data_IF_036982618613
#
_entry.id   IF_036982618613
#
_cell.length_a   1.000
_cell.length_b   1.000
_cell.length_c   1.000
_cell.angle_alpha   90.00
_cell.angle_beta   90.00
_cell.angle_gamma   90.00
#
_symmetry.space_group_name_H-M   'P 1'
#
loop_
_entity.id
_entity.type
_entity.pdbx_description
1 polymer ?
#
# COMPACT_ATOMS: atom_id res chain seq x y z
N UNK A 1 -31.84 -48.84 -45.86
CA UNK A 1 -30.95 -48.83 -44.04
C UNK A 1 -30.46 -47.73 -43.90
N UNK A 2 -31.57 -46.28 -43.58
CA UNK A 2 -30.82 -45.24 -43.92
C UNK A 2 -31.12 -44.36 -42.25
N UNK A 3 -29.42 -44.23 -42.01
CA UNK A 3 -29.00 -43.56 -40.48
C UNK A 3 -29.26 -42.33 -40.79
N UNK A 4 -29.76 -41.77 -39.69
CA UNK A 4 -30.21 -40.39 -39.60
C UNK A 4 -29.34 -39.52 -38.59
N UNK A 5 -29.05 -39.10 -39.10
CA UNK A 5 -27.53 -38.15 -38.26
C UNK A 5 -28.85 -37.10 -37.50
N UNK A 6 -28.73 -37.52 -36.12
CA UNK A 6 -29.28 -35.74 -35.16
C UNK A 6 -28.31 -34.97 -35.25
N UNK A 7 -29.31 -33.68 -35.45
CA UNK A 7 -28.55 -32.03 -35.82
C UNK A 7 -28.72 -32.46 -33.93
N UNK A 8 -27.62 -31.99 -33.08
CA UNK A 8 -27.46 -31.35 -31.88
C UNK A 8 -27.50 -30.33 -32.22
N UNK A 9 -28.88 -29.40 -31.66
CA UNK A 9 -28.92 -28.00 -31.33
C UNK A 9 -27.70 -27.55 -30.47
N UNK A 10 -26.79 -26.67 -30.94
CA UNK A 10 -25.74 -26.06 -29.85
C UNK A 10 -26.63 -25.29 -28.81
N UNK A 11 -26.64 -25.04 -28.28
CA UNK A 11 -27.50 -24.34 -26.63
C UNK A 11 -25.87 -23.28 -26.72
N UNK A 12 -26.47 -22.33 -27.35
CA UNK A 12 -25.79 -20.94 -27.31
C UNK A 12 -26.10 -20.34 -26.10
N UNK A 13 -24.76 -20.39 -25.08
CA UNK A 13 -24.56 -19.63 -23.92
C UNK A 13 -25.17 -18.65 -24.32
N UNK A 14 -26.24 -17.99 -23.57
CA UNK A 14 -26.51 -16.66 -23.68
C UNK A 14 -25.51 -15.74 -22.62
N UNK A 15 -25.52 -14.78 -23.65
CA UNK A 15 -23.90 -13.79 -22.91
C UNK A 15 -24.91 -13.17 -21.35
N UNK A 16 -23.84 -13.38 -19.98
CA UNK A 16 -24.48 -13.07 -18.91
C UNK A 16 -24.79 -11.74 -18.96
N UNK A 17 -25.67 -11.18 -17.93
CA UNK A 17 -25.71 -9.43 -17.86
C UNK A 17 -24.55 -8.63 -17.75
N UNK A 18 -24.62 -7.87 -18.75
CA UNK A 18 -23.63 -6.69 -19.06
C UNK A 18 -23.19 -6.25 -17.44
N UNK A 19 -22.02 -6.41 -16.77
CA UNK A 19 -21.35 -5.56 -15.79
C UNK A 19 -21.64 -4.29 -15.54
N UNK A 20 -21.59 -3.50 -16.74
CA UNK A 20 -21.86 -2.05 -16.66
C UNK A 20 -23.37 -1.81 -15.84
N UNK A 21 -24.06 -2.86 -16.25
CA UNK A 21 -25.51 -2.78 -16.31
C UNK A 21 -25.91 -2.80 -14.68
N UNK A 22 -24.43 -3.35 -14.08
CA UNK A 22 -25.10 -4.02 -12.79
C UNK A 22 -25.32 -2.58 -11.86
N UNK A 23 -26.39 -2.57 -10.89
CA UNK A 23 -26.25 -1.40 -9.44
C UNK A 23 -25.58 -1.58 -8.89
N UNK A 24 -25.17 -0.36 -7.81
CA UNK A 24 -24.43 0.19 -7.14
C UNK A 24 -24.69 0.22 -6.08
N UNK A 25 -23.69 0.13 -4.89
CA UNK A 25 -24.17 0.33 -4.00
C UNK A 25 -23.82 1.61 -3.12
N UNK A 26 -24.46 2.00 -1.70
CA UNK A 26 -23.95 3.20 -1.14
C UNK A 26 -22.30 3.28 -0.61
N UNK A 27 -21.80 1.89 -0.86
CA UNK A 27 -20.52 1.46 -0.13
C UNK A 27 -19.59 2.37 -1.52
N UNK A 28 -20.35 1.81 -2.44
CA UNK A 28 -19.41 1.89 -4.43
C UNK A 28 -19.36 3.27 -4.28
N UNK A 29 -20.65 4.04 -4.26
CA UNK A 29 -20.41 5.46 -4.26
C UNK A 29 -19.61 6.36 -2.99
N UNK A 30 -19.55 6.01 -1.88
CA UNK A 30 -18.48 6.04 -0.93
C UNK A 30 -17.30 5.58 -1.25
N UNK A 31 -17.00 5.34 -1.48
CA UNK A 31 -15.19 4.69 -2.67
C UNK A 31 -14.84 5.99 -3.27
N UNK A 32 -15.87 6.12 -4.29
CA UNK A 32 -15.45 6.72 -5.04
C UNK A 32 -15.36 8.30 -5.17
N UNK A 33 -16.14 8.80 -4.09
CA UNK A 33 -16.67 9.87 -3.39
C UNK A 33 -14.86 10.34 -2.65
N UNK A 34 -14.48 9.40 -1.69
CA UNK A 34 -13.25 8.91 -1.38
C UNK A 34 -11.94 9.12 -2.60
N UNK A 35 -11.92 8.38 -3.39
CA UNK A 35 -11.22 8.57 -4.65
C UNK A 35 -11.15 10.19 -4.80
N UNK A 36 -12.15 10.87 -5.32
CA UNK A 36 -12.48 12.28 -5.76
C UNK A 36 -11.87 13.28 -4.80
N UNK A 37 -11.73 13.04 -3.48
CA UNK A 37 -11.62 14.31 -2.51
C UNK A 37 -10.19 13.59 -2.51
N UNK A 38 -9.20 12.92 -2.82
CA UNK A 38 -7.95 12.74 -3.02
C UNK A 38 -7.36 13.51 -3.91
N UNK A 39 -7.82 13.30 -4.74
CA UNK A 39 -7.37 13.64 -6.24
C UNK A 39 -7.69 15.22 -6.48
N UNK A 40 -8.42 15.79 -5.35
CA UNK A 40 -8.75 17.10 -5.31
C UNK A 40 -7.61 17.54 -4.22
N UNK A 41 -6.89 17.09 -3.18
CA UNK A 41 -6.25 17.06 -2.28
C UNK A 41 -4.80 17.31 -2.87
N UNK A 42 -4.52 16.50 -3.73
CA UNK A 42 -3.46 16.25 -4.71
C UNK A 42 -3.22 17.44 -5.81
N UNK A 43 -4.39 18.01 -5.74
CA UNK A 43 -4.63 19.16 -6.85
C UNK A 43 -4.79 18.97 -8.69
N UNK A 44 -4.94 17.14 -8.53
CA UNK A 44 -5.17 16.46 -10.00
C UNK A 44 -6.42 17.32 -10.64
N UNK A 45 -7.86 17.47 -9.50
CA UNK A 45 -8.96 18.15 -9.87
C UNK A 45 -9.51 19.35 -9.20
N UNK A 46 -9.85 21.00 -9.32
CA UNK A 46 -9.98 21.41 -8.66
C UNK A 46 -11.29 21.23 -8.12
N UNK A 47 -11.52 22.58 -7.29
CA UNK A 47 -12.65 22.30 -6.09
C UNK A 47 -14.09 22.21 -6.84
N UNK A 48 -14.41 22.87 -7.84
CA UNK A 48 -15.23 22.76 -8.90
C UNK A 48 -16.06 21.61 -9.72
N UNK A 49 -14.43 20.99 -9.69
CA UNK A 49 -14.58 19.67 -10.98
C UNK A 49 -14.75 18.67 -9.95
N UNK A 50 -14.37 18.71 -8.54
CA UNK A 50 -14.33 17.79 -7.24
C UNK A 50 -16.32 18.28 -6.80
N UNK A 51 -16.92 18.92 -6.90
CA UNK A 51 -18.12 19.36 -6.64
C UNK A 51 -19.21 18.50 -7.63
N UNK A 52 -18.79 18.78 -8.84
CA UNK A 52 -19.49 18.39 -10.24
C UNK A 52 -19.42 16.92 -10.04
N UNK A 53 -18.16 16.11 -10.00
CA UNK A 53 -18.21 14.77 -9.98
C UNK A 53 -18.60 13.73 -8.65
N UNK A 54 -18.67 14.63 -7.29
CA UNK A 54 -19.21 13.66 -6.32
C UNK A 54 -20.72 14.00 -6.45
N UNK A 55 -21.33 15.00 -7.21
CA UNK A 55 -22.79 15.34 -7.35
C UNK A 55 -22.98 13.58 -8.39
N UNK A 56 -22.29 13.83 -9.88
CA UNK A 56 -22.87 12.64 -10.39
C UNK A 56 -22.81 11.61 -9.65
N UNK A 57 -21.20 11.03 -8.98
CA UNK A 57 -21.44 9.99 -7.99
C UNK A 57 -22.63 10.14 -7.42
N UNK A 58 -23.07 10.19 -6.58
CA UNK A 58 -24.73 10.22 -5.86
C UNK A 58 -25.61 9.61 -6.94
N UNK A 59 -25.88 11.06 -8.02
CA UNK A 59 -26.60 10.37 -8.73
C UNK A 59 -26.51 9.00 -9.52
N UNK A 60 -25.41 8.32 -9.79
CA UNK A 60 -25.42 7.29 -10.20
C UNK A 60 -26.03 6.43 -9.91
N UNK A 61 -26.48 5.50 -10.62
CA UNK A 61 -27.20 4.05 -10.29
C UNK A 61 -26.72 2.67 -10.72
N UNK A 62 -25.26 2.47 -11.69
CA UNK A 62 -25.13 1.51 -12.25
C UNK A 62 -23.34 1.57 -12.59
N UNK A 63 -22.58 0.85 -12.52
CA UNK A 63 -20.75 0.96 -12.47
C UNK A 63 -20.80 1.56 -14.01
N UNK A 64 -21.82 1.04 -14.80
CA UNK A 64 -21.28 1.80 -16.27
C UNK A 64 -21.73 3.61 -15.71
N UNK A 65 -21.78 4.28 -15.30
CA UNK A 65 -22.27 5.61 -14.66
C UNK A 65 -21.07 6.05 -13.80
N UNK A 66 -20.30 5.21 -12.91
CA UNK A 66 -19.14 5.54 -12.20
C UNK A 66 -18.11 5.67 -12.82
N UNK A 67 -17.85 4.52 -13.63
CA UNK A 67 -16.32 4.57 -14.86
C UNK A 67 -15.96 5.70 -15.24
N UNK A 68 -16.54 7.00 -16.13
CA UNK A 68 -16.78 8.42 -16.55
C UNK A 68 -16.01 8.97 -15.59
N UNK A 69 -16.58 8.77 -14.26
CA UNK A 69 -15.91 10.01 -13.50
C UNK A 69 -14.75 9.55 -13.07
N UNK A 70 -14.14 8.59 -12.90
CA UNK A 70 -13.11 8.40 -12.24
C UNK A 70 -11.63 7.98 -13.29
N UNK A 71 -12.28 7.94 -14.72
CA UNK A 71 -11.67 7.37 -15.62
C UNK A 71 -10.26 8.15 -16.11
N UNK A 72 -10.34 9.58 -15.81
CA UNK A 72 -8.97 10.03 -16.07
C UNK A 72 -8.42 10.25 -14.75
N UNK A 73 -8.69 9.93 -13.36
CA UNK A 73 -8.18 10.07 -11.91
C UNK A 73 -7.11 8.45 -12.00
N UNK A 74 -5.85 8.64 -11.84
CA UNK A 74 -5.29 7.31 -11.49
C UNK A 74 -5.96 6.63 -10.32
N UNK A 75 -6.19 5.26 -10.71
CA UNK A 75 -6.85 4.68 -8.85
C UNK A 75 -6.30 5.02 -7.94
N UNK A 76 -6.94 4.90 -7.20
CA UNK A 76 -6.43 5.45 -5.74
C UNK A 76 -5.21 4.44 -5.22
N UNK A 77 -4.17 5.35 -5.08
CA UNK A 77 -3.08 4.50 -5.11
C UNK A 77 -1.89 4.66 -6.20
N UNK A 78 -2.12 4.50 -7.70
CA UNK A 78 -1.67 4.41 -8.55
C UNK A 78 0.16 5.13 -8.32
N UNK A 79 1.01 5.02 -9.02
CA UNK A 79 2.41 5.28 -8.46
C UNK A 79 1.92 6.57 -9.55
N UNK A 80 2.31 7.94 -8.55
CA UNK A 80 2.50 8.95 -10.06
C UNK A 80 3.37 8.59 -10.90
N UNK A 81 3.71 9.02 -12.45
CA UNK A 81 4.31 8.86 -13.19
C UNK A 81 5.76 8.70 -13.12
N UNK A 82 6.11 7.94 -12.53
CA UNK A 82 8.09 8.07 -11.83
C UNK A 82 8.54 9.18 -13.12
N UNK A 83 9.73 9.57 -12.13
CA UNK A 83 10.85 10.15 -12.84
C UNK A 83 11.94 9.04 -13.24
N UNK A 84 12.23 8.57 -14.64
CA UNK A 84 12.69 7.86 -15.50
C UNK A 84 13.32 7.21 -14.27
N UNK A 85 13.58 5.92 -14.23
CA UNK A 85 14.15 5.05 -13.17
C UNK A 85 15.53 4.90 -13.12
N UNK A 86 15.93 5.56 -11.73
CA UNK A 86 17.21 5.48 -11.40
C UNK A 86 17.22 3.71 -11.40
N UNK A 87 18.48 3.28 -11.82
CA UNK A 87 18.62 1.94 -12.25
C UNK A 87 18.26 1.02 -11.09
N UNK A 88 17.13 0.26 -11.66
CA UNK A 88 16.94 -1.03 -10.66
C UNK A 88 18.10 -1.63 -9.53
N UNK A 89 18.05 -2.05 -8.71
CA UNK A 89 19.19 -2.75 -8.16
C UNK A 89 19.09 -4.02 -8.30
N UNK A 90 20.05 -4.84 -8.77
CA UNK A 90 19.86 -6.52 -9.22
C UNK A 90 18.80 -6.94 -7.85
N UNK A 91 17.45 -7.64 -8.02
CA UNK A 91 17.43 -8.60 -6.80
C UNK A 91 17.71 -9.59 -6.75
N UNK A 92 18.91 -9.84 -5.69
CA UNK A 92 19.32 -11.91 -5.89
C UNK A 92 18.58 -12.80 -6.42
N UNK A 93 19.00 -13.70 -7.49
CA UNK A 93 18.55 -14.63 -7.41
C UNK A 93 18.09 -15.41 -6.06
N UNK A 94 16.73 -15.79 -5.64
CA UNK A 94 16.66 -16.19 -3.86
C UNK A 94 16.22 -15.46 -2.96
N UNK A 95 15.50 -13.99 -3.97
CA UNK A 95 15.32 -13.22 -2.69
C UNK A 95 13.49 -13.81 -1.91
N UNK A 96 13.16 -13.45 -1.42
CA UNK A 96 11.90 -14.33 -0.80
C UNK A 96 10.77 -13.28 -1.52
N UNK A 97 9.51 -14.18 -1.72
CA UNK A 97 8.17 -13.58 -2.07
C UNK A 97 7.98 -11.69 -1.97
N UNK A 98 7.88 -11.56 -3.33
CA UNK A 98 7.29 -9.78 -4.19
C UNK A 98 5.96 -9.27 -2.90
N UNK A 99 5.58 -8.10 -2.41
CA UNK A 99 4.41 -7.99 -1.96
C UNK A 99 4.53 -6.44 -2.16
N UNK A 100 3.30 -5.96 -3.15
CA UNK A 100 3.15 -4.57 -3.13
C UNK A 100 2.16 -4.19 -2.22
N UNK A 101 1.64 -4.70 -1.22
CA UNK A 101 0.45 -4.16 0.09
C UNK A 101 0.99 -5.32 0.98
N UNK A 102 0.30 -4.56 2.60
CA UNK A 102 0.29 -5.81 3.18
C UNK A 102 -0.96 -5.00 4.26
N UNK A 103 -2.46 -5.64 4.78
CA UNK A 103 -3.39 -5.25 5.20
C UNK A 103 -3.58 -6.23 6.36
N UNK A 104 -4.12 -5.58 7.26
CA UNK A 104 -4.75 -5.52 8.54
C UNK A 104 -6.23 -5.54 9.00
N UNK A 105 -7.21 -6.14 8.78
CA UNK A 105 -8.55 -5.86 9.01
C UNK A 105 -8.83 -6.53 10.47
N UNK A 106 -8.66 -6.04 11.44
CA UNK A 106 -9.28 -6.62 13.21
C UNK A 106 -8.45 -7.83 13.11
N UNK A 107 -7.25 -7.64 12.88
CA UNK A 107 -5.96 -8.89 12.48
C UNK A 107 -4.85 -7.99 13.04
N UNK A 108 -3.79 -9.69 12.77
CA UNK A 108 -2.17 -8.55 12.65
C UNK A 108 -1.36 -9.28 11.22
N UNK A 109 -1.40 -8.60 10.78
CA UNK A 109 -0.27 -8.71 9.66
C UNK A 109 1.04 -8.22 9.85
N UNK A 110 2.09 -9.41 9.32
CA UNK A 110 3.16 -9.43 9.97
C UNK A 110 4.58 -9.79 8.61
N UNK A 111 5.04 -8.53 8.26
CA UNK A 111 5.92 -9.33 7.00
C UNK A 111 7.89 -9.23 7.74
N UNK A 112 7.86 -10.58 7.64
CA UNK A 112 9.71 -10.19 8.67
C UNK A 112 10.58 -11.49 7.68
N UNK A 113 11.96 -11.10 7.87
CA UNK A 113 12.69 -12.14 6.92
C UNK A 113 13.13 -11.54 5.38
N UNK A 114 13.38 -12.83 4.91
CA UNK A 114 13.65 -12.26 3.58
C UNK A 114 12.42 -11.56 2.31
N UNK A 115 12.14 -11.36 1.78
CA UNK A 115 11.65 -10.44 1.33
C UNK A 115 11.52 -9.36 0.12
N UNK A 116 11.21 -9.43 -0.79
CA UNK A 116 11.02 -7.78 -1.43
C UNK A 116 10.21 -6.75 -1.44
N UNK A 117 10.39 -5.78 -1.02
CA UNK A 117 9.82 -4.73 -0.31
C UNK A 117 9.77 -3.75 -2.31
N UNK A 118 8.62 -3.50 -2.78
CA UNK A 118 8.28 -3.05 -3.79
C UNK A 118 8.15 -1.19 -3.67
N UNK A 119 8.30 -0.37 -4.30
CA UNK A 119 8.34 0.62 -4.50
C UNK A 119 7.22 0.62 -4.56
N UNK A 120 6.18 1.92 -3.40
CA UNK A 120 4.51 2.26 -3.21
C UNK A 120 4.17 1.42 -2.63
N UNK A 121 5.08 0.68 -2.11
CA UNK A 121 4.48 -0.51 -0.92
C UNK A 121 2.88 0.25 -0.21
N UNK A 122 1.73 -0.56 -0.18
CA UNK A 122 0.88 0.11 0.60
C UNK A 122 0.36 -1.06 2.23
N UNK A 123 0.21 -0.30 3.05
CA UNK A 123 0.58 -1.07 4.29
C UNK A 123 -0.74 -0.21 5.06
N UNK A 124 -1.50 -1.13 5.37
CA UNK A 124 -3.03 -0.56 5.83
C UNK A 124 -3.75 -1.20 6.89
N UNK A 125 -3.88 -0.70 8.12
CA UNK A 125 -4.18 -1.21 9.73
C UNK A 125 -5.71 -0.48 9.92
N UNK A 126 -6.47 -1.69 9.61
CA UNK A 126 -7.97 -0.91 10.48
C UNK A 126 -8.33 -1.95 11.75
N UNK A 127 -8.84 -1.12 13.10
CA UNK A 127 -8.30 -2.26 14.14
C UNK A 127 -7.45 -2.87 14.36
N UNK A 128 -5.98 -2.90 13.71
CA UNK A 128 -5.28 -3.90 14.07
C UNK A 128 -4.08 -3.44 13.53
N UNK A 129 -3.11 -4.52 13.50
CA UNK A 129 -1.70 -3.44 13.55
C UNK A 129 -0.75 -5.06 11.98
N UNK A 130 -0.22 -3.68 11.52
CA UNK A 130 0.43 -4.40 10.37
C UNK A 130 2.24 -3.82 10.77
N UNK A 131 2.83 -5.44 10.46
CA UNK A 131 4.56 -4.78 10.82
C UNK A 131 5.55 -5.52 9.97
N UNK A 132 5.98 -4.18 9.21
CA UNK A 132 6.89 -4.36 8.50
C UNK A 132 8.69 -4.51 8.64
N UNK A 133 8.97 -5.49 8.58
CA UNK A 133 10.11 -5.45 9.05
C UNK A 133 11.60 -5.71 7.93
N UNK A 134 11.93 -4.57 7.64
CA UNK A 134 12.38 -4.54 7.07
C UNK A 134 14.69 -4.83 6.88
N UNK A 135 14.64 -5.37 7.90
CA UNK A 135 15.80 -5.21 8.18
C UNK A 135 16.83 -6.59 7.27
N UNK A 136 15.84 -7.74 6.93
CA UNK A 136 16.10 -8.70 6.17
C UNK A 136 15.94 -7.86 4.97
N UNK A 137 14.76 -7.32 4.54
CA UNK A 137 14.12 -7.03 3.08
C UNK A 137 14.74 -6.49 2.19
N UNK A 138 14.82 -7.08 0.70
CA UNK A 138 15.13 -6.63 -0.44
C UNK A 138 14.46 -5.75 -0.77
N UNK A 139 15.31 -4.49 -1.40
CA UNK A 139 14.71 -3.26 -2.10
C UNK A 139 14.65 -3.41 -3.62
N UNK A 140 13.29 -3.11 -4.31
CA UNK A 140 13.18 -2.97 -5.82
C UNK A 140 13.91 -2.09 -6.10
N UNK A 141 14.68 -0.41 -5.19
CA UNK A 141 15.13 0.38 -5.55
C UNK A 141 16.27 1.01 -4.47
N UNK A 142 16.92 1.79 -5.03
CA UNK A 142 17.48 2.59 -3.59
C UNK A 142 16.74 3.79 -2.94
N UNK A 143 15.64 3.74 -3.64
CA UNK A 143 14.76 4.94 -2.98
C UNK A 143 13.28 4.47 -3.20
N UNK A 144 12.83 3.58 -1.69
CA UNK A 144 11.53 2.81 -1.47
C UNK A 144 10.16 4.25 -0.99
N UNK A 145 9.40 3.83 -1.29
CA UNK A 145 8.24 4.74 -0.15
C UNK A 145 6.97 3.28 0.00
N UNK A 146 6.83 3.78 0.62
CA UNK A 146 5.56 3.22 1.88
C UNK A 146 4.72 4.11 2.19
N UNK A 147 3.30 3.51 1.08
CA UNK A 147 2.01 4.33 1.91
C UNK A 147 1.40 3.58 3.44
N UNK A 148 1.82 4.02 4.22
CA UNK A 148 0.93 3.73 5.72
C UNK A 148 0.20 4.25 6.22
N UNK A 149 -0.95 3.48 6.76
CA UNK A 149 -2.50 4.10 7.02
C UNK A 149 -2.68 3.24 8.20
N UNK A 150 -2.92 4.14 9.26
CA UNK A 150 -3.93 3.09 10.43
C UNK A 150 -5.10 4.63 10.82
N UNK A 151 -6.05 3.29 11.09
CA UNK A 151 -7.64 3.55 11.22
C UNK A 151 -7.59 2.73 12.70
N UNK A 152 -7.68 3.70 13.77
CA UNK A 152 -7.73 2.65 15.05
C UNK A 152 -6.92 1.42 15.03
N UNK A 153 -5.71 1.74 14.40
CA UNK A 153 -4.43 0.29 14.37
C UNK A 153 -3.52 1.14 14.90
N UNK A 154 -2.48 -0.06 14.10
CA UNK A 154 -0.60 0.33 14.50
C UNK A 154 -0.29 -0.02 13.36
N UNK A 155 0.60 1.05 12.09
CA UNK A 155 1.61 0.30 11.16
C UNK A 155 3.09 0.47 12.08
N UNK A 156 3.40 -0.39 11.73
CA UNK A 156 4.90 -0.09 12.68
C UNK A 156 5.80 -0.80 11.74
N UNK A 157 6.62 0.18 10.47
CA UNK A 157 7.47 -0.24 9.92
C UNK A 157 9.23 -0.23 10.53
N UNK A 158 9.99 -1.47 11.08
CA UNK A 158 11.39 -1.46 11.35
C UNK A 158 12.53 -1.53 10.12
N UNK A 159 13.66 -0.68 10.90
CA UNK A 159 14.66 -0.43 9.62
C UNK A 159 16.03 -0.82 9.94
N UNK A 160 17.01 -1.05 9.26
CA UNK A 160 17.94 -1.86 9.98
C UNK A 160 18.83 0.16 10.29
N UNK A 161 20.78 -0.53 11.20
CA UNK A 161 21.17 1.36 11.35
C UNK A 161 21.47 1.78 9.62
N UNK A 162 21.70 0.90 8.84
CA UNK A 162 21.91 1.65 7.16
C UNK A 162 20.96 2.15 6.36
N UNK A 163 19.99 2.08 6.82
CA UNK A 163 18.63 2.65 6.41
C UNK A 163 18.29 4.16 6.74
N UNK A 164 18.47 5.05 4.91
CA UNK A 164 17.89 6.68 5.89
C UNK A 164 15.95 6.68 5.69
N UNK A 165 15.54 7.55 6.68
CA UNK A 165 14.45 7.36 6.62
C UNK A 165 13.72 8.90 6.49
N UNK A 166 12.85 9.07 5.79
CA UNK A 166 11.98 9.73 5.36
C UNK A 166 10.53 10.03 5.76
N UNK A 167 10.34 10.43 7.13
CA UNK A 167 8.80 10.37 7.51
C UNK A 167 7.74 11.54 7.09
N UNK A 168 6.69 11.59 6.27
CA UNK A 168 5.78 12.34 6.12
C UNK A 168 4.48 12.19 5.64
N UNK A 169 3.92 12.22 7.09
CA UNK A 169 2.54 11.74 7.21
C UNK A 169 1.82 12.32 8.39
N UNK A 170 0.25 12.96 8.27
CA UNK A 170 -0.16 13.11 9.13
C UNK A 170 -1.00 12.37 10.00
N UNK A 171 -1.15 12.93 11.66
CA UNK A 171 -2.10 12.23 12.57
C UNK A 171 -2.63 13.15 12.77
N UNK A 172 -4.36 12.58 12.80
CA UNK A 172 -5.39 12.89 13.09
C UNK A 172 -6.22 12.10 14.40
N UNK A 173 -6.21 12.82 15.85
CA UNK A 173 -6.53 12.16 16.91
C UNK A 173 -5.52 10.90 17.07
N UNK A 174 -4.07 10.81 16.16
CA UNK A 174 -3.70 9.43 16.18
C UNK A 174 -1.91 10.20 16.07
N UNK A 175 -1.08 9.06 16.07
CA UNK A 175 0.63 9.42 16.06
C UNK A 175 1.14 9.26 14.69
N UNK A 176 1.78 9.98 13.45
CA UNK A 176 2.61 9.27 12.82
C UNK A 176 3.82 10.03 13.15
N UNK A 177 5.14 9.46 13.60
CA UNK A 177 6.08 9.62 14.06
C UNK A 177 7.25 8.51 14.15
N UNK A 178 8.47 8.86 13.76
CA UNK A 178 9.86 8.10 13.94
C UNK A 178 9.94 8.25 15.28
N UNK A 179 10.10 7.02 15.98
CA UNK A 179 9.89 6.75 17.08
C UNK A 179 11.95 6.38 17.63
N UNK A 180 12.10 6.65 19.01
CA UNK A 180 13.58 6.94 19.32
C UNK A 180 14.71 5.95 18.71
N UNK A 181 15.14 5.99 18.13
CA UNK A 181 16.33 4.94 17.31
C UNK A 181 16.83 3.84 18.48
N UNK A 182 16.83 2.63 18.08
CA UNK A 182 17.13 1.65 19.48
C UNK A 182 18.54 1.42 19.08
N UNK A 183 19.17 1.75 18.12
CA UNK A 183 20.17 2.28 17.43
C UNK A 183 21.02 3.06 16.47
N UNK A 184 21.98 3.55 16.49
CA UNK A 184 22.27 4.99 15.67
C UNK A 184 22.01 4.78 14.23
N UNK A 185 21.92 6.06 13.30
CA UNK A 185 22.30 6.21 12.29
C UNK A 185 23.78 5.51 11.48
N UNK A 186 24.12 5.10 10.67
CA UNK A 186 25.10 4.30 9.96
C UNK A 186 25.61 5.10 8.98
N UNK A 187 26.25 5.78 8.26
CA UNK A 187 26.01 6.00 6.65
C UNK A 187 27.29 5.63 6.32
N UNK A 188 27.77 4.27 6.73
CA UNK A 188 28.57 3.95 6.34
C UNK A 188 28.22 2.42 5.49
N UNK A 189 27.19 2.22 6.44
CA UNK A 189 26.59 0.69 5.65
C UNK A 189 25.57 1.04 4.07
N UNK A 190 25.68 2.26 3.97
CA UNK A 190 25.11 2.46 2.67
C UNK A 190 23.26 2.11 1.94
N UNK A 191 22.86 2.02 3.10
CA UNK A 191 21.37 1.36 3.07
C UNK A 191 20.68 2.31 2.10
N UNK A 192 19.30 1.72 1.86
CA UNK A 192 18.14 2.20 0.83
C UNK A 192 17.27 4.11 1.13
N UNK A 193 17.16 4.64 0.96
CA UNK A 193 16.18 5.43 1.23
C UNK A 193 14.61 5.27 1.65
N UNK A 194 13.95 4.84 2.55
CA UNK A 194 13.12 4.20 2.69
C UNK A 194 11.99 5.65 3.02
N UNK A 195 11.13 6.05 2.88
CA UNK A 195 9.93 7.11 2.59
C UNK A 195 8.77 6.75 2.95
N UNK A 196 8.69 7.21 4.42
CA UNK A 196 6.86 6.66 4.91
C UNK A 196 6.06 7.80 5.01
N UNK A 197 4.77 7.62 3.79
CA UNK A 197 4.16 8.90 3.57
C UNK A 197 2.31 7.95 4.10
N UNK A 198 1.25 9.37 4.32
CA UNK A 198 0.31 8.71 5.05
C UNK A 198 -0.38 9.40 5.86
N UNK A 199 -1.41 8.78 6.36
CA UNK A 199 -2.24 9.45 7.80
C UNK A 199 -2.57 8.27 8.71
N UNK A 200 -2.55 8.96 10.05
CA UNK A 200 -3.01 7.88 11.48
C UNK A 200 -4.89 8.67 11.54
N UNK A 201 -5.48 7.91 11.88
CA UNK A 201 -6.70 8.28 12.43
C UNK A 201 -6.95 7.56 13.85
N UNK A 202 -7.08 7.62 14.30
CA UNK A 202 -7.25 7.11 16.05
C UNK A 202 -6.27 6.39 16.12
N UNK A 203 -4.97 6.28 15.60
CA UNK A 203 -3.80 4.91 15.16
C UNK A 203 -2.72 5.53 15.53
N UNK A 204 -1.68 4.89 15.02
CA UNK A 204 -0.42 5.05 15.13
C UNK A 204 0.07 4.43 13.52
N UNK A 205 1.04 5.51 13.32
CA UNK A 205 1.88 4.99 12.21
C UNK A 205 3.39 5.75 12.80
N UNK A 206 4.45 4.19 13.13
CA UNK A 206 5.51 4.37 13.46
C UNK A 206 6.59 3.64 12.74
N UNK A 207 7.88 4.19 12.42
CA UNK A 207 9.21 4.07 12.35
C UNK A 207 9.77 3.75 13.26
N UNK A 208 10.64 2.44 13.34
CA UNK A 208 11.82 2.44 14.35
C UNK A 208 13.06 1.70 14.33
N UNK A 209 13.97 2.22 13.73
CA UNK A 209 15.30 1.85 13.61
C UNK A 209 16.35 0.74 14.78
N UNK A 210 15.93 -0.35 14.19
CA UNK A 210 16.91 -1.53 15.12
C UNK A 210 18.21 -2.39 14.91
N UNK A 211 19.16 -3.19 15.61
CA UNK A 211 19.39 -3.78 15.17
C UNK A 211 19.57 -4.63 14.14
N UNK A 212 20.42 -6.00 14.02
CA UNK A 212 20.43 -7.47 12.81
C UNK A 212 19.26 -7.69 14.00
N UNK A 213 18.23 -8.68 13.58
CA UNK A 213 17.57 -9.60 14.04
C UNK A 213 18.68 -10.82 14.62
N UNK A 214 18.27 -11.29 16.01
CA UNK A 214 18.77 -12.09 16.75
C UNK A 214 19.71 -11.66 17.79
N UNK A 215 20.53 -10.37 17.60
CA UNK A 215 21.51 -10.51 18.23
C UNK A 215 20.89 -9.88 20.07
N UNK A 216 21.14 -10.12 20.73
CA UNK A 216 20.78 -10.00 22.20
C UNK A 216 21.64 -8.79 22.96
N UNK A 217 20.44 -7.48 23.31
CA UNK A 217 21.25 -6.38 23.85
C UNK A 217 22.38 -6.07 24.35
N UNK A 218 22.75 -7.46 25.21
CA UNK A 218 23.80 -7.49 26.18
C UNK A 218 25.00 -7.43 25.27
N UNK A 219 25.29 -8.10 24.03
CA UNK A 219 26.20 -8.26 23.09
C UNK A 219 26.60 -7.18 22.78
N UNK A 220 25.96 -6.11 22.17
CA UNK A 220 25.54 -4.57 21.32
C UNK A 220 26.42 -3.80 22.77
N UNK A 221 26.50 -3.89 23.94
CA UNK A 221 26.80 -2.86 24.96
C UNK A 221 28.55 -3.59 25.53
N UNK A 222 29.15 -4.42 24.99
CA UNK A 222 30.48 -4.56 25.08
C UNK A 222 30.95 -5.43 25.68
N UNK A 223 29.05 -5.81 26.74
CA UNK A 223 29.52 -6.53 28.15
C UNK A 223 30.19 -8.15 27.30
N UNK A 224 31.42 -8.68 27.52
CA UNK A 224 32.14 -9.54 27.28
C UNK A 224 31.58 -9.98 28.36
N UNK A 225 30.73 -11.02 28.62
CA UNK A 225 31.10 -12.04 30.04
C UNK A 225 32.36 -12.75 29.94
N UNK A 226 33.11 -12.75 30.81
CA UNK A 226 34.66 -13.31 31.01
C UNK A 226 34.17 -14.63 32.22
#
# INVERSE_FOLDING_TARGET
MTLRFGVMDGHAAQPGPDPSSMRISDDDRHKVAEVLRLAAGEGRIDLEELDQRLEATYQAKTYGELVPITLDLPAAGAPRPKPAPRAATPVPLGAGARYSNSMAVMSETKRVGNWVLQDGHGALAVMGSVVLDLREAHFESGEVTINASAIMGEVKVIVNAGTRVVVDGMGIMGEFTEQRAKVPFDPEQGGPLVRVRGFSLMGTVNVQRKGPPGEPLLKRLGWHGG
#
